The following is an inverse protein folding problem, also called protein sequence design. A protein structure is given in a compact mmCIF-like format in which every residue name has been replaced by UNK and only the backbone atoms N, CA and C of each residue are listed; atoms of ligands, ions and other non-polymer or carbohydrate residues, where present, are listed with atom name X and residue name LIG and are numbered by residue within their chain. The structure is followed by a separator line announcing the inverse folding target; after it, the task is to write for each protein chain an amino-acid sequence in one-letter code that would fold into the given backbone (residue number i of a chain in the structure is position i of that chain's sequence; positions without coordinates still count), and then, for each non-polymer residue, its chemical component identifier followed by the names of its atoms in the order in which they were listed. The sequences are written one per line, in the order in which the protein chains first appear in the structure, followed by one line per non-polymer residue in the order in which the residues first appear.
data_IF_040880677016
#
_entry.id   IF_040880677016
#
_cell.length_a   1.000
_cell.length_b   1.000
_cell.length_c   1.000
_cell.angle_alpha   90.00
_cell.angle_beta   90.00
_cell.angle_gamma   90.00
#
_symmetry.space_group_name_H-M   'P 1'
#
loop_
_entity.id
_entity.type
_entity.pdbx_description
1 polymer ?
#
# COMPACT_ATOMS: atom_id res chain seq x y z
N UNK A 1 -1.63 -16.76 14.37
CA UNK A 1 0.05 -16.41 14.61
C UNK A 1 -0.37 -14.63 14.41
N UNK A 2 0.75 -14.17 15.87
CA UNK A 2 0.63 -12.67 15.48
C UNK A 2 0.65 -12.21 14.21
N UNK A 3 1.31 -12.42 13.55
CA UNK A 3 1.30 -11.08 12.16
C UNK A 3 0.31 -12.23 10.74
N UNK A 4 -0.49 -13.21 11.28
CA UNK A 4 -1.46 -12.86 10.24
C UNK A 4 -2.31 -12.18 9.96
N UNK A 5 -2.24 -12.07 8.59
CA UNK A 5 -3.18 -10.53 7.87
C UNK A 5 -4.67 -10.98 8.21
N UNK A 6 -5.80 -10.44 7.80
CA UNK A 6 -7.17 -10.03 8.12
C UNK A 6 -7.79 -11.70 6.85
N UNK A 7 -6.97 -11.25 5.57
CA UNK A 7 -7.47 -12.17 4.82
C UNK A 7 -6.86 -13.82 5.11
N UNK A 8 -5.99 -14.09 6.02
CA UNK A 8 -5.33 -15.72 6.59
C UNK A 8 -6.67 -15.87 7.68
N UNK A 9 -7.16 -14.99 8.63
CA UNK A 9 -7.81 -15.51 9.43
C UNK A 9 -9.38 -15.38 8.83
N UNK A 10 -9.69 -14.58 7.97
CA UNK A 10 -11.08 -14.71 7.93
C UNK A 10 -11.11 -15.68 6.68
N UNK A 11 -11.09 -17.10 6.41
CA UNK A 11 -10.92 -18.05 5.75
C UNK A 11 -11.24 -17.59 4.34
N UNK A 12 -10.28 -16.21 3.92
CA UNK A 12 -9.90 -16.04 2.59
C UNK A 12 -10.87 -15.69 2.06
N UNK A 13 -11.85 -15.00 2.63
CA UNK A 13 -12.82 -14.19 2.08
C UNK A 13 -13.44 -12.89 2.92
N UNK A 14 -12.37 -12.28 3.66
CA UNK A 14 -12.57 -11.02 4.34
C UNK A 14 -10.98 -10.10 3.83
N UNK A 15 -11.00 -9.07 3.73
CA UNK A 15 -9.97 -8.38 2.98
C UNK A 15 -9.70 -7.26 4.39
N UNK A 16 -8.64 -6.91 4.84
CA UNK A 16 -8.48 -6.04 5.75
C UNK A 16 -9.72 -4.48 5.55
N UNK A 17 -9.66 -3.70 6.54
CA UNK A 17 -10.05 -2.70 6.34
C UNK A 17 -9.12 -1.15 6.62
N UNK A 18 -9.05 -0.16 5.77
CA UNK A 18 -8.19 1.10 5.87
C UNK A 18 -7.29 0.95 7.50
N UNK A 19 -8.18 0.78 8.34
CA UNK A 19 -7.47 0.98 9.65
C UNK A 19 -6.43 -0.17 9.99
N UNK A 20 -7.57 -1.48 9.44
CA UNK A 20 -6.60 -2.59 10.04
C UNK A 20 -5.16 -2.49 9.12
N UNK A 21 -5.09 -2.49 7.89
CA UNK A 21 -4.33 -2.15 6.87
C UNK A 21 -2.68 -1.58 7.61
N UNK A 22 -3.55 0.28 8.03
CA UNK A 22 -2.32 0.57 9.19
C UNK A 22 -2.07 0.21 10.19
N UNK A 23 -2.88 -0.23 10.88
CA UNK A 23 -2.02 -1.02 12.05
C UNK A 23 -1.47 -1.61 12.04
N UNK A 24 -1.77 -2.59 11.04
CA UNK A 24 -0.94 -3.98 10.70
C UNK A 24 1.13 -3.85 10.15
N UNK A 25 0.52 -2.48 9.66
CA UNK A 25 2.30 -2.20 8.89
C UNK A 25 2.70 -1.29 10.40
N UNK A 26 2.22 -0.45 10.75
CA UNK A 26 2.44 0.02 12.04
C UNK A 26 3.20 -1.15 12.99
N UNK A 27 2.26 -2.39 13.41
CA UNK A 27 2.74 -3.46 14.07
C UNK A 27 4.00 -3.92 13.40
N UNK A 28 4.10 -4.26 12.13
CA UNK A 28 5.66 -4.55 11.76
C UNK A 28 6.57 -3.35 11.51
N UNK A 29 6.26 -2.43 11.44
CA UNK A 29 7.48 -1.46 11.63
C UNK A 29 7.91 -1.37 13.09
N UNK A 30 7.27 -1.35 14.46
CA UNK A 30 7.44 -1.46 15.50
C UNK A 30 8.24 -2.67 15.87
N UNK A 31 8.04 -4.25 15.33
CA UNK A 31 8.45 -4.90 15.49
C UNK A 31 10.09 -5.06 14.81
N UNK A 32 10.09 -4.87 13.33
CA UNK A 32 10.97 -4.98 13.02
C UNK A 32 11.66 -3.60 12.38
N UNK A 33 12.80 -3.65 12.75
CA UNK A 33 14.02 -2.58 12.62
C UNK A 33 14.24 -2.58 10.88
N UNK A 34 14.08 -3.46 10.11
CA UNK A 34 14.16 -3.13 8.63
C UNK A 34 13.01 -2.88 7.88
N UNK A 35 11.70 -2.41 8.45
CA UNK A 35 10.71 -1.72 8.35
C UNK A 35 10.55 -0.11 9.05
N UNK A 36 9.79 0.38 7.87
CA UNK A 36 9.99 2.08 8.40
C UNK A 36 8.26 2.36 7.47
N UNK A 37 7.78 3.00 8.35
CA UNK A 37 6.35 3.53 8.02
C UNK A 37 6.76 5.28 7.94
N UNK A 38 6.10 5.93 6.94
CA UNK A 38 5.88 7.37 6.69
C UNK A 38 4.41 7.65 6.66
N UNK A 39 4.15 8.64 6.98
CA UNK A 39 3.32 9.61 6.60
C UNK A 39 3.24 10.54 5.83
N UNK A 40 2.67 10.74 4.90
CA UNK A 40 2.83 11.75 3.62
C UNK A 40 1.89 13.08 3.42
N UNK A 41 1.60 13.25 2.00
CA UNK A 41 0.72 13.83 1.80
C UNK A 41 -0.92 13.97 1.75
N UNK A 42 -1.87 14.89 2.30
CA UNK A 42 -3.08 14.09 2.20
C UNK A 42 -3.39 13.57 1.11
N UNK A 43 -4.61 12.96 1.22
CA UNK A 43 -5.75 12.31 0.00
C UNK A 43 -7.18 13.39 0.14
N UNK A 44 -7.87 13.10 -0.72
CA UNK A 44 -9.17 13.63 -0.62
C UNK A 44 -9.77 13.50 0.27
N UNK A 45 -10.02 12.46 1.04
CA UNK A 45 -10.50 11.60 2.10
C UNK A 45 -10.14 12.48 3.49
N UNK A 46 -8.98 13.72 3.38
CA UNK A 46 -8.56 13.87 4.72
C UNK A 46 -7.16 13.15 5.30
N UNK A 47 -7.34 11.71 4.91
CA UNK A 47 -6.63 11.04 5.61
C UNK A 47 -5.10 11.29 4.76
N UNK A 48 -3.92 10.81 5.37
CA UNK A 48 -2.95 11.18 5.07
C UNK A 48 -2.43 9.96 4.09
N UNK A 49 -1.98 9.67 2.95
CA UNK A 49 -0.86 8.43 2.42
C UNK A 49 0.00 8.15 3.06
N UNK A 50 0.46 6.80 3.02
CA UNK A 50 1.32 6.13 4.01
C UNK A 50 2.49 5.48 2.56
N UNK A 51 3.74 5.57 2.93
CA UNK A 51 4.86 5.03 2.15
C UNK A 51 5.24 4.09 3.53
N UNK A 52 5.47 2.80 3.28
CA UNK A 52 5.95 2.10 4.29
C UNK A 52 7.51 1.08 3.40
N UNK A 53 8.25 1.45 4.01
CA UNK A 53 10.14 0.96 3.22
C UNK A 53 10.24 -0.24 3.72
N UNK A 54 10.80 -1.65 3.11
CA UNK A 54 11.40 -2.48 3.87
C UNK A 54 13.07 -2.42 3.18
N UNK A 55 13.85 -2.18 4.05
CA UNK A 55 15.52 -2.64 4.15
C UNK A 55 16.16 -3.11 4.54
N UNK A 56 16.98 -4.45 4.56
CA UNK A 56 17.45 -5.21 5.43
C UNK A 56 18.43 -4.29 6.25
N UNK A 57 18.84 -3.52 5.90
CA UNK A 57 20.39 -2.21 6.47
C UNK A 57 19.50 -1.63 6.53
N UNK A 58 18.27 -1.46 6.82
CA UNK A 58 18.06 -0.15 7.77
C UNK A 58 18.38 0.99 7.60
N UNK A 59 18.53 1.04 6.34
CA UNK A 59 18.81 2.96 6.08
C UNK A 59 17.54 3.31 4.88
N UNK A 60 16.95 4.67 5.56
CA UNK A 60 15.31 4.68 5.15
C UNK A 60 15.81 6.48 4.20
N UNK A 61 16.76 6.93 4.46
CA UNK A 61 17.26 8.04 3.70
C UNK A 61 17.66 7.89 1.93
N UNK A 62 16.30 8.35 1.45
CA UNK A 62 16.64 7.81 -0.15
C UNK A 62 17.61 8.54 -0.82
N UNK A 63 18.19 9.81 -0.43
CA UNK A 63 19.66 10.19 -0.88
C UNK A 63 20.62 9.56 -1.08
N UNK A 64 20.82 8.68 0.39
CA UNK A 64 21.57 7.46 0.39
C UNK A 64 21.02 6.03 -0.52
N UNK A 65 20.05 5.89 -0.01
CA UNK A 65 19.29 4.47 -1.05
C UNK A 65 19.58 4.94 -2.60
N UNK A 66 19.23 5.67 -3.27
CA UNK A 66 19.54 5.43 -5.12
C UNK A 66 21.15 5.62 -4.85
N UNK A 67 21.64 5.84 -4.37
CA UNK A 67 22.85 5.82 -4.71
C UNK A 67 23.88 4.26 -5.05
N UNK A 68 23.24 3.03 -4.71
CA UNK A 68 23.83 2.13 -4.76
C UNK A 68 22.76 0.37 -4.71
N UNK A 69 21.37 1.31 -4.81
CA UNK A 69 20.21 0.34 -4.74
C UNK A 69 19.17 0.71 -5.56
N UNK A 70 18.40 -0.40 -6.18
CA UNK A 70 16.94 -0.44 -7.09
C UNK A 70 15.85 -0.01 -5.91
N UNK A 71 14.97 0.38 -6.23
CA UNK A 71 13.99 0.84 -5.60
C UNK A 71 13.16 0.19 -6.45
N UNK A 72 12.55 -0.62 -5.74
CA UNK A 72 10.84 -1.17 -5.98
C UNK A 72 9.55 -0.52 -5.35
N UNK A 73 8.59 -0.05 -6.49
CA UNK A 73 7.73 0.35 -5.98
C UNK A 73 6.44 0.01 -6.14
N UNK A 74 5.29 -0.77 -5.14
CA UNK A 74 4.44 -1.49 -5.36
C UNK A 74 3.17 -0.43 -4.56
N UNK A 75 2.32 0.07 -5.73
CA UNK A 75 1.03 0.88 -5.52
C UNK A 75 -0.17 0.12 -5.35
N UNK A 76 -0.91 -0.19 -4.23
CA UNK A 76 -2.00 -0.30 -3.69
C UNK A 76 -3.54 -0.12 -4.00
N UNK A 77 -3.97 -0.63 -4.45
CA UNK A 77 -5.75 -0.39 -4.52
C UNK A 77 -5.81 1.00 -4.81
N UNK A 78 -5.40 0.99 -5.86
CA UNK A 78 -6.41 2.08 -6.95
C UNK A 78 -7.80 2.15 -7.14
N UNK A 79 -8.38 0.81 -7.23
CA UNK A 79 -9.54 0.67 -6.57
C UNK A 79 -9.65 0.32 -5.45
N UNK A 80 -10.11 0.41 -4.86
CA UNK A 80 -9.95 -0.05 -3.56
C UNK A 80 -11.26 -1.51 -2.81
N UNK A 81 -11.88 -1.42 -3.97
CA UNK A 81 -12.62 -2.53 -3.94
C UNK A 81 -11.80 -3.71 -5.12
N UNK A 82 -10.86 -4.00 -5.01
CA UNK A 82 -9.95 -4.83 -5.49
C UNK A 82 -8.67 -4.82 -4.46
N UNK A 83 -8.88 -5.76 -3.51
CA UNK A 83 -8.13 -5.67 -1.97
C UNK A 83 -6.99 -6.64 -2.59
N UNK A 84 -6.93 -7.60 -3.47
CA UNK A 84 -5.86 -8.64 -3.73
C UNK A 84 -4.14 -8.07 -2.96
N UNK A 85 -3.93 -6.35 -3.83
CA UNK A 85 -2.73 -6.03 -3.57
C UNK A 85 -2.41 -4.97 -2.45
N UNK A 86 -3.50 -5.04 -1.71
CA UNK A 86 -3.44 -5.10 -0.52
C UNK A 86 -2.88 -6.06 0.31
N UNK A 87 -3.94 -7.04 0.34
CA UNK A 87 -3.44 -7.98 1.15
C UNK A 87 -2.40 -8.91 0.84
N UNK A 88 -1.83 -8.87 -0.05
CA UNK A 88 -0.88 -9.54 -0.67
C UNK A 88 0.34 -8.86 -0.67
N UNK A 89 0.34 -7.41 -0.62
CA UNK A 89 1.68 -6.59 -0.02
C UNK A 89 1.59 -6.68 1.98
N UNK A 90 1.06 -6.80 2.46
CA UNK A 90 0.87 -7.05 3.57
C UNK A 90 1.38 -8.47 4.18
N UNK A 91 1.22 -9.30 3.29
CA UNK A 91 1.94 -10.80 3.70
C UNK A 91 3.68 -10.44 3.29
N UNK A 92 3.47 -10.02 1.79
CA UNK A 92 4.90 -10.08 1.31
C UNK A 92 6.23 -9.32 2.58
N UNK A 93 5.53 -7.88 3.21
CA UNK A 93 6.48 -6.90 3.78
C UNK A 93 6.90 -7.97 4.82
N UNK A 94 5.50 -8.85 5.30
CA UNK A 94 5.84 -10.00 6.60
C UNK A 94 6.77 -10.15 6.68
N UNK A 95 6.78 -11.22 5.22
CA UNK A 95 7.67 -12.59 4.64
C UNK A 95 8.83 -11.74 4.83
N UNK A 96 9.38 -10.65 4.20
CA UNK A 96 10.25 -10.09 3.92
C UNK A 96 11.07 -9.75 5.31
N UNK A 97 10.20 -9.12 6.21
CA UNK A 97 10.68 -9.04 7.25
C UNK A 97 11.25 -9.96 8.31
N UNK A 98 10.56 -11.41 8.19
CA UNK A 98 10.44 -12.50 8.62
C UNK A 98 12.37 -13.45 8.26
N UNK A 99 12.46 -12.46 6.88
CA UNK A 99 13.41 -13.31 6.46
C UNK A 99 12.81 -15.09 5.44
N UNK A 100 12.33 -14.83 5.57
CA UNK A 100 10.82 -16.06 4.50
C UNK A 100 11.52 -15.78 3.13
N UNK A 101 11.13 -14.56 2.55
CA UNK A 101 11.50 -14.03 1.10
C UNK A 101 12.70 -13.29 0.96
N UNK A 102 13.71 -13.39 0.53
CA UNK A 102 14.92 -12.57 -0.20
C UNK A 102 14.90 -11.80 -1.05
N UNK A 103 15.11 -10.23 -0.70
CA UNK A 103 15.50 -9.87 -1.80
C UNK A 103 16.72 -9.33 -2.20
N UNK A 104 17.21 -9.10 -3.63
CA UNK A 104 18.33 -9.12 -4.13
C UNK A 104 19.23 -7.86 -2.89
N UNK A 105 20.50 -7.77 -2.83
CA UNK A 105 20.93 -7.17 -1.43
C UNK A 105 21.07 -5.48 -1.61
N UNK A 106 21.31 -5.43 -3.14
CA UNK A 106 20.94 -4.05 -3.70
C UNK A 106 19.57 -3.42 -3.97
N UNK A 107 18.38 -4.15 -3.48
CA UNK A 107 17.08 -3.59 -3.64
C UNK A 107 16.37 -3.68 -2.15
N UNK A 108 15.75 -2.35 -2.47
CA UNK A 108 14.79 -1.80 -1.22
C UNK A 108 13.16 -1.99 -1.46
N UNK A 109 12.14 -2.27 -1.06
CA UNK A 109 10.58 -2.82 -1.23
C UNK A 109 9.94 -1.78 -0.83
N UNK A 110 8.91 -0.63 -1.52
CA UNK A 110 8.34 0.28 -0.75
C UNK A 110 6.53 0.11 -1.30
N UNK A 111 6.39 -0.19 -0.78
CA UNK A 111 4.60 -0.05 -0.78
C UNK A 111 3.87 1.31 -0.23
N UNK A 112 2.57 1.87 -0.99
CA UNK A 112 1.47 2.24 -0.84
C UNK A 112 0.82 1.28 -0.48
N UNK A 113 0.71 1.25 1.35
CA UNK A 113 -0.44 0.45 1.55
C UNK A 113 -2.13 0.02 0.85
N UNK A 114 -2.99 1.72 0.66
CA UNK A 114 -3.61 1.54 0.07
C UNK A 114 -3.80 3.34 -0.62
N UNK A 115 -3.70 3.22 -1.96
CA UNK A 115 -3.75 4.56 -2.69
C UNK A 115 -5.34 4.86 -2.62
N UNK A 116 -6.10 4.55 -2.63
CA UNK A 116 -7.46 5.07 -2.37
C UNK A 116 -8.12 4.97 -1.48
N UNK A 117 -7.79 5.42 -0.23
CA UNK A 117 -8.26 5.80 1.25
C UNK A 117 -9.52 6.09 1.36
N UNK A 118 -10.37 6.76 0.09
CA UNK A 118 -11.69 7.46 0.43
C UNK A 118 -12.66 6.48 -0.04
N UNK A 119 -12.15 5.43 -0.81
CA UNK A 119 -12.55 4.30 -1.73
C UNK A 119 -12.72 3.14 -0.54
N UNK A 120 -11.08 2.71 -0.22
CA UNK A 120 -11.16 1.70 1.20
C UNK A 120 -12.02 2.11 2.41
N UNK A 121 -12.59 3.69 2.86
CA UNK A 121 -13.42 3.88 4.07
C UNK A 121 -15.07 3.69 3.24
N UNK A 122 -14.72 3.60 2.19
CA UNK A 122 -16.49 3.16 1.55
C UNK A 122 -16.90 1.85 1.53
N UNK A 123 -16.37 1.03 2.65
CA UNK A 123 -16.90 -0.58 2.36
C UNK A 123 -18.59 -1.27 1.72
N UNK A 124 -18.58 -1.99 1.04
CA UNK A 124 -19.69 -2.29 0.78
C UNK A 124 -19.44 -3.92 0.64
N UNK A 125 -20.56 -4.43 -0.16
CA UNK A 125 -20.62 -6.30 -0.81
C UNK A 125 -21.39 -5.87 -1.85
N UNK A 126 -21.96 -4.93 -2.66
CA UNK A 126 -22.69 -4.51 -3.36
C UNK A 126 -22.42 -4.10 -4.38
N UNK A 127 -21.62 -3.00 -4.59
CA UNK A 127 -20.72 -2.14 -5.12
C UNK A 127 -20.54 -2.44 -6.63
N UNK A 128 -20.14 -3.90 -6.57
CA UNK A 128 -19.56 -4.59 -7.66
C UNK A 128 -20.47 -6.55 -8.35
N UNK A 129 -20.83 -5.75 -9.51
CA UNK A 129 -22.02 -6.74 -9.74
C UNK A 129 -21.46 -8.12 -10.16
N UNK A 130 -19.98 -7.95 -10.40
CA UNK A 130 -19.59 -9.27 -11.32
C UNK A 130 -18.45 -9.36 -9.92
N UNK A 131 -18.49 -9.61 -9.04
CA UNK A 131 -17.29 -9.72 -8.13
C UNK A 131 -18.08 -10.52 -6.47
N UNK A 132 -17.78 -11.98 -6.94
CA UNK A 132 -18.39 -12.50 -5.47
C UNK A 132 -17.16 -13.00 -4.65
N UNK A 133 -17.11 -12.20 -3.34
CA UNK A 133 -16.09 -11.81 -2.56
C UNK A 133 -15.04 -11.00 -2.63
N UNK A 134 -13.91 -10.15 -1.46
CA UNK A 134 -14.80 -10.51 -0.45
C UNK A 134 -15.98 -10.32 0.80
N UNK A 135 -16.57 -10.59 1.36
CA UNK A 135 -17.62 -10.21 2.28
C UNK A 135 -17.92 -9.02 2.14
N UNK A 136 -17.10 -7.86 1.76
CA UNK A 136 -16.57 -6.58 1.99
C UNK A 136 -15.65 -6.02 1.68
N UNK A 137 -15.88 -4.86 0.78
CA UNK A 137 -14.65 -4.11 0.22
C UNK A 137 -14.61 -3.09 -0.62
N UNK A 138 -13.92 -1.91 -0.52
CA UNK A 138 -13.91 -0.59 -0.61
C UNK A 138 -14.55 -0.41 -2.17
N UNK A 139 -14.89 1.01 -2.25
CA UNK A 139 -15.25 1.44 -3.57
C UNK A 139 -14.42 1.96 -4.76
N UNK A 140 -14.90 1.96 -6.02
CA UNK A 140 -14.09 2.52 -6.80
C UNK A 140 -13.44 3.64 -6.96
N UNK A 141 -14.44 4.93 -6.89
CA UNK A 141 -14.09 5.80 -6.65
C UNK A 141 -13.67 6.61 -5.77
N UNK A 142 -12.90 7.52 -5.25
CA UNK A 142 -12.24 8.18 -4.44
C UNK A 142 -13.15 9.02 -3.37
N UNK A 143 -12.47 9.85 -2.51
CA UNK A 143 -13.60 10.43 -1.42
C UNK A 143 -14.64 11.46 -2.38
N UNK A 144 -14.21 11.89 -3.40
CA UNK A 144 -14.72 12.50 -4.27
C UNK A 144 -15.67 11.95 -5.50
N UNK A 145 -15.34 10.95 -5.52
CA UNK A 145 -15.87 9.91 -6.37
C UNK A 145 -15.07 10.10 -8.19
N UNK A 146 -13.99 10.47 -8.00
CA UNK A 146 -13.36 10.31 -8.93
C UNK A 146 -12.29 8.79 -9.28
N UNK A 147 -11.97 8.67 -10.40
CA UNK A 147 -10.94 7.03 -10.58
C UNK A 147 -10.14 7.64 -10.82
N UNK A 148 -9.66 7.21 -9.76
CA UNK A 148 -8.00 7.47 -9.72
C UNK A 148 -7.07 7.01 -10.65
N UNK A 149 -7.63 5.90 -11.59
CA UNK A 149 -6.48 5.31 -12.39
C UNK A 149 -7.46 5.86 -13.82
N UNK A 150 -7.97 7.61 -14.05
CA UNK A 150 -7.83 8.44 -14.76
C UNK A 150 -7.07 9.61 -14.16
N UNK A 151 -6.51 9.89 -13.54
CA UNK A 151 -5.56 10.92 -12.84
C UNK A 151 -4.37 10.81 -12.77
N UNK A 152 -3.85 9.72 -13.07
CA UNK A 152 -2.39 9.94 -13.29
C UNK A 152 -1.50 10.87 -13.74
N UNK A 153 -2.22 11.12 -15.06
CA UNK A 153 -1.78 12.70 -16.10
C UNK A 153 -2.04 13.76 -15.77
N UNK A 154 -3.30 13.55 -14.95
CA UNK A 154 -4.06 15.17 -14.88
C UNK A 154 -3.49 15.72 -13.66
N UNK A 155 -3.19 14.50 -12.40
CA UNK A 155 -2.98 15.34 -11.28
C UNK A 155 -4.30 16.12 -10.64
N UNK A 156 -5.48 15.99 -10.87
CA UNK A 156 -6.31 16.52 -10.40
C UNK A 156 -6.72 16.15 -8.61
N UNK A 157 -6.34 15.32 -8.40
CA UNK A 157 -6.72 15.19 -6.96
C UNK A 157 -5.93 15.09 -6.30
N UNK A 158 -6.11 15.37 -4.64
CA UNK A 158 -4.98 15.51 -3.62
C UNK A 158 -4.34 13.36 -3.50
N UNK A 159 -4.77 12.38 -3.66
CA UNK A 159 -4.18 11.66 -3.74
C UNK A 159 -3.00 11.22 -4.96
N UNK A 160 -3.08 12.24 -6.26
CA UNK A 160 -2.02 12.17 -6.84
C UNK A 160 -1.26 12.96 -6.94
N UNK A 161 -1.08 14.02 -5.96
CA UNK A 161 -0.36 14.77 -5.88
C UNK A 161 0.59 14.46 -4.69
N UNK A 162 -0.24 13.37 -3.99
CA UNK A 162 0.66 13.04 -2.65
C UNK A 162 1.20 11.83 -3.18
N UNK A 163 1.01 11.47 -4.38
CA UNK A 163 1.68 10.25 -4.77
C UNK A 163 2.46 10.57 -5.68
N UNK A 164 2.55 12.02 -6.55
CA UNK A 164 3.71 12.10 -6.83
C UNK A 164 5.03 12.91 -6.03
N UNK A 165 4.27 13.18 -5.11
CA UNK A 165 5.97 13.26 -4.00
C UNK A 165 6.29 12.52 -3.49
N UNK A 166 5.90 10.73 -3.04
CA UNK A 166 6.38 9.85 -3.02
C UNK A 166 7.07 9.34 -4.07
N UNK A 167 6.29 9.54 -5.40
CA UNK A 167 6.89 8.74 -6.15
C UNK A 167 9.09 9.28 -6.70
N UNK A 168 8.69 10.90 -6.43
CA UNK A 168 10.01 11.93 -6.75
C UNK A 168 10.72 12.01 -5.44
N UNK A 169 10.39 11.89 -4.54
CA UNK A 169 11.24 11.09 -3.41
C UNK A 169 11.78 10.08 -3.23
N UNK A 170 11.43 9.07 -3.85
CA UNK A 170 11.62 7.61 -3.88
C UNK A 170 12.53 7.15 -5.63
N UNK A 171 12.20 8.04 -6.17
CA UNK A 171 12.82 7.69 -7.93
C UNK A 171 13.02 6.55 -8.01
N UNK A 172 11.50 5.55 -8.16
CA UNK A 172 11.59 4.22 -8.22
C UNK A 172 12.18 3.80 -9.47
N UNK A 173 13.34 2.31 -9.87
CA UNK A 173 13.45 1.70 -11.06
C UNK A 173 12.32 0.85 -11.82
N UNK A 174 11.19 0.74 -10.43
CA UNK A 174 10.95 -0.30 -11.34
C UNK A 174 9.30 0.44 -10.18
N UNK A 175 8.23 0.14 -11.20
CA UNK A 175 6.60 0.68 -10.71
C UNK A 175 6.02 -0.32 -10.51
N UNK A 176 5.62 -0.78 -9.85
CA UNK A 176 4.31 -2.35 -9.88
C UNK A 176 2.67 -1.64 -9.59
N UNK A 177 1.89 -1.32 -10.18
CA UNK A 177 0.68 -1.16 -9.92
C UNK A 177 -0.35 -2.41 -9.91
N UNK A 178 -0.61 -2.65 -8.55
CA UNK A 178 -1.50 -3.53 -8.43
C UNK A 178 -3.13 -3.46 -8.44
N UNK A 179 -3.41 -2.41 -8.67
CA UNK A 179 -4.49 -1.91 -9.25
C UNK A 179 -5.76 -2.38 -8.56
#
# INVERSE_FOLDING_TARGET
NKYDTFFEKGNRNQSASYAETIAYYKLLADDFPSIEMQKMGLTDSGEPLHMVVFNPEKQFDFGVIQKNKAVVLLNNGIHAGEPDGIDASMQLFRDLALGKIKVPKNTVAVCIPVYNIGGALNRNATSRANQDGPESYGFRGNARNYDLNRDFIKSDTRNTKSFTEIFHKINPDIFIDNH
#
